data_IF_947213717429
#
_entry.id   IF_947213717429
#
_cell.length_a   1.000
_cell.length_b   1.000
_cell.length_c   1.000
_cell.angle_alpha   90.00
_cell.angle_beta   90.00
_cell.angle_gamma   90.00
#
_symmetry.space_group_name_H-M   'P 1'
#
loop_
_entity.id
_entity.type
_entity.pdbx_description
1 polymer ?
#
# COMPACT_ATOMS: atom_id res chain seq x y z
N UNK A 1 4.47 25.56 -3.99
CA UNK A 1 4.72 24.42 -2.93
C UNK A 1 4.33 25.11 -1.68
N UNK A 2 3.88 24.36 -0.83
CA UNK A 2 3.62 24.88 0.57
C UNK A 2 4.36 24.04 1.55
N UNK A 3 5.09 24.48 2.12
CA UNK A 3 5.55 23.21 3.53
C UNK A 3 5.36 23.56 4.95
N UNK A 4 5.09 23.19 5.63
CA UNK A 4 4.39 23.02 6.94
C UNK A 4 5.47 22.50 7.79
N UNK A 5 6.10 23.04 8.96
CA UNK A 5 6.54 22.25 9.95
C UNK A 5 6.13 22.13 10.94
N UNK A 6 5.53 21.13 11.22
CA UNK A 6 4.32 20.22 12.34
C UNK A 6 4.18 18.60 11.70
N UNK A 7 3.70 18.40 13.75
CA UNK A 7 3.18 17.16 14.02
C UNK A 7 1.96 17.00 12.53
N UNK A 8 2.28 16.14 11.47
CA UNK A 8 1.36 15.74 10.45
C UNK A 8 0.08 15.11 10.76
N UNK A 9 -0.26 14.41 12.38
CA UNK A 9 -1.13 14.36 13.08
C UNK A 9 -2.02 15.41 13.56
N UNK A 10 -1.40 16.54 14.39
CA UNK A 10 -1.92 17.76 14.73
C UNK A 10 -1.81 18.52 13.76
N UNK A 11 -1.56 18.61 12.35
CA UNK A 11 -1.84 19.52 11.34
C UNK A 11 -3.06 19.16 10.57
N UNK A 12 -3.66 17.69 10.47
CA UNK A 12 -4.68 16.96 9.93
C UNK A 12 -5.87 17.51 11.22
N UNK A 13 -5.31 17.41 12.11
CA UNK A 13 -6.33 18.16 13.18
C UNK A 13 -7.10 19.04 13.16
N UNK A 14 -5.60 20.24 13.04
CA UNK A 14 -5.66 21.76 12.41
C UNK A 14 -6.24 22.44 11.09
N UNK A 15 -6.59 21.70 10.39
CA UNK A 15 -6.69 21.93 8.90
C UNK A 15 -7.71 20.77 8.02
N UNK A 16 -9.23 21.47 8.79
CA UNK A 16 -10.20 20.41 7.66
C UNK A 16 -9.97 20.24 6.45
N UNK A 17 -9.28 21.34 5.99
CA UNK A 17 -9.34 20.99 4.36
C UNK A 17 -9.24 19.09 3.59
N UNK A 18 -10.67 19.09 2.56
CA UNK A 18 -10.79 17.93 2.11
C UNK A 18 -9.54 17.79 0.81
N UNK A 19 -8.65 16.55 0.97
CA UNK A 19 -7.13 16.12 0.07
C UNK A 19 -8.00 15.31 -1.29
N UNK A 20 -7.47 15.09 -2.15
CA UNK A 20 -7.52 13.94 -2.81
C UNK A 20 -6.46 12.71 -2.89
N UNK A 21 -5.61 13.23 -2.20
CA UNK A 21 -4.50 12.41 -1.33
C UNK A 21 -3.71 12.52 -0.46
N UNK A 22 -3.50 11.61 -0.05
CA UNK A 22 -3.50 11.82 1.62
C UNK A 22 -2.07 10.78 1.43
N UNK A 23 -0.63 11.22 1.67
CA UNK A 23 0.75 10.34 1.71
C UNK A 23 1.35 10.05 3.30
N UNK A 24 1.42 8.86 3.60
CA UNK A 24 2.52 8.86 5.06
C UNK A 24 3.34 8.29 4.28
N UNK A 25 4.83 8.80 4.99
CA UNK A 25 6.21 8.09 5.00
C UNK A 25 6.66 8.42 6.04
N UNK A 26 7.10 6.89 6.47
CA UNK A 26 7.63 6.55 7.55
C UNK A 26 8.58 5.75 7.75
N UNK A 27 10.07 6.02 8.11
CA UNK A 27 11.44 4.95 7.79
C UNK A 27 11.33 3.98 8.57
N UNK A 28 11.18 4.41 10.04
CA UNK A 28 11.48 3.79 11.27
C UNK A 28 10.43 3.32 12.22
N UNK A 29 9.80 2.53 11.59
CA UNK A 29 8.54 2.00 12.48
C UNK A 29 8.89 1.37 13.84
N UNK A 30 10.33 0.98 13.97
CA UNK A 30 10.78 0.54 15.45
C UNK A 30 11.20 1.90 16.33
N UNK A 31 11.35 2.74 16.06
CA UNK A 31 11.24 3.94 16.68
C UNK A 31 10.32 4.71 17.78
N UNK A 32 10.13 5.03 18.62
CA UNK A 32 9.35 5.41 19.58
C UNK A 32 8.40 6.85 18.95
N UNK A 33 7.29 6.55 19.07
CA UNK A 33 6.37 7.37 18.15
C UNK A 33 5.87 7.09 16.66
N UNK A 34 6.86 6.22 16.16
CA UNK A 34 6.35 5.68 15.35
C UNK A 34 5.21 5.00 14.77
N UNK A 35 5.13 4.25 15.83
CA UNK A 35 3.70 3.18 16.07
C UNK A 35 2.17 3.71 16.07
N UNK A 36 2.55 5.12 16.56
CA UNK A 36 1.48 5.98 16.57
C UNK A 36 0.43 6.54 14.67
N UNK A 37 1.81 6.11 14.17
CA UNK A 37 1.10 6.71 12.30
C UNK A 37 0.47 5.26 11.81
N UNK A 38 -0.08 4.20 12.76
CA UNK A 38 -0.55 3.21 12.28
C UNK A 38 -1.73 2.91 12.99
N UNK A 39 -1.93 3.73 14.28
CA UNK A 39 -3.32 3.58 15.06
C UNK A 39 -4.87 3.67 14.06
N UNK A 40 -5.74 3.12 14.52
CA UNK A 40 -7.03 3.20 14.11
C UNK A 40 -7.56 5.03 14.32
N UNK A 41 -7.46 5.44 14.96
CA UNK A 41 -7.96 6.83 15.49
C UNK A 41 -6.64 7.70 14.46
N UNK A 42 -5.85 7.91 13.83
CA UNK A 42 -5.07 7.99 13.05
C UNK A 42 -5.70 7.87 11.59
N UNK A 43 -6.11 6.55 11.61
CA UNK A 43 -6.55 6.28 10.23
C UNK A 43 -8.39 7.09 10.05
N UNK A 44 -9.18 7.07 11.16
CA UNK A 44 -10.16 8.13 10.81
C UNK A 44 -10.40 9.06 10.73
N UNK A 45 -9.28 9.51 11.59
CA UNK A 45 -8.74 11.43 10.99
C UNK A 45 -7.89 11.49 9.76
N UNK A 46 -7.12 10.37 9.09
CA UNK A 46 -7.01 10.44 7.96
C UNK A 46 -8.64 10.68 6.55
N UNK A 47 -9.52 9.48 6.85
CA UNK A 47 -10.59 9.77 6.38
C UNK A 47 -11.38 10.44 6.63
N UNK A 48 -11.54 11.25 7.50
CA UNK A 48 -12.46 12.64 7.81
C UNK A 48 -11.90 13.34 7.16
N UNK A 49 -10.12 13.46 6.51
CA UNK A 49 -9.47 14.52 5.69
C UNK A 49 -9.26 14.04 4.30
N UNK A 50 -9.79 12.99 3.83
CA UNK A 50 -10.14 12.47 2.52
C UNK A 50 -11.67 13.14 1.86
N UNK A 51 -11.68 13.96 0.45
CA UNK A 51 -12.52 13.78 -0.16
C UNK A 51 -13.48 12.70 -0.67
N UNK A 52 -14.46 12.93 -1.48
CA UNK A 52 -15.05 11.54 -2.30
C UNK A 52 -14.02 11.25 -3.13
N UNK A 53 -14.08 9.85 -3.15
CA UNK A 53 -12.64 8.92 -4.33
C UNK A 53 -11.21 9.63 -3.95
N UNK A 54 -10.98 9.87 -2.31
CA UNK A 54 -10.10 10.73 -2.66
C UNK A 54 -9.05 9.13 -1.42
N UNK A 55 -7.88 9.35 -1.42
CA UNK A 55 -7.20 8.00 -1.66
C UNK A 55 -6.05 8.18 -0.38
N UNK A 56 -5.66 7.64 0.80
CA UNK A 56 -4.67 7.53 1.16
C UNK A 56 -3.38 6.61 1.13
N UNK A 57 -2.18 6.84 0.50
CA UNK A 57 -1.25 5.89 0.31
C UNK A 57 -0.28 5.96 1.65
N UNK A 58 0.21 4.77 2.09
CA UNK A 58 1.40 4.61 3.05
C UNK A 58 2.59 3.66 2.94
N UNK A 59 3.64 4.09 3.29
CA UNK A 59 4.33 3.27 3.07
C UNK A 59 4.59 2.06 3.88
N UNK A 60 5.11 1.10 4.06
CA UNK A 60 5.02 0.15 5.07
C UNK A 60 6.57 -0.38 4.85
N UNK A 61 7.27 -0.39 6.27
CA UNK A 61 8.51 -1.27 6.16
C UNK A 61 8.59 -2.62 6.07
N UNK A 62 8.28 -3.19 4.94
CA UNK A 62 7.62 -4.83 5.02
C UNK A 62 9.41 -5.57 5.31
N UNK A 63 10.46 -5.13 5.05
CA UNK A 63 11.67 -5.48 5.40
C UNK A 63 12.16 -5.49 7.15
N UNK A 64 11.38 -5.29 7.70
CA UNK A 64 12.06 -4.70 9.22
C UNK A 64 10.47 -5.42 10.18
N UNK A 65 9.18 -5.94 9.60
CA UNK A 65 8.26 -6.42 9.63
C UNK A 65 7.85 -7.79 9.72
N UNK A 66 7.59 -8.70 11.01
CA UNK A 66 7.08 -9.72 11.09
C UNK A 66 5.68 -9.75 10.20
N UNK A 67 5.49 -11.13 9.61
CA UNK A 67 4.16 -11.48 9.18
C UNK A 67 2.90 -10.98 10.23
N UNK A 68 2.83 -11.09 11.71
CA UNK A 68 1.44 -10.98 12.19
C UNK A 68 1.75 -8.93 12.25
N UNK A 69 2.95 -8.31 12.22
CA UNK A 69 2.53 -6.90 12.21
C UNK A 69 2.18 -6.19 10.95
N UNK A 70 2.63 -7.02 9.96
CA UNK A 70 2.02 -6.45 8.75
C UNK A 70 0.59 -7.17 8.75
N UNK A 71 0.00 -8.12 9.46
CA UNK A 71 -1.23 -7.98 9.73
C UNK A 71 -2.17 -7.30 10.58
N UNK A 72 -1.73 -6.74 11.61
CA UNK A 72 -2.25 -5.69 12.57
C UNK A 72 -2.03 -4.64 11.64
N UNK A 73 -0.96 -4.12 10.44
CA UNK A 73 -1.39 -2.72 9.80
C UNK A 73 -2.83 -3.30 8.83
N UNK A 74 -2.75 -3.92 8.21
CA UNK A 74 -3.42 -4.29 7.25
C UNK A 74 -5.21 -4.13 7.97
N UNK A 75 -5.02 -5.12 8.97
CA UNK A 75 -6.59 -5.26 10.11
C UNK A 75 -6.76 -3.71 10.43
N UNK A 76 -5.77 -2.77 10.68
CA UNK A 76 -6.00 -1.80 11.44
C UNK A 76 -6.88 -0.41 10.29
N UNK A 77 -5.72 -0.55 9.24
CA UNK A 77 -6.48 0.11 8.24
C UNK A 77 -7.76 -0.20 7.62
N UNK A 78 -7.63 -1.34 7.40
CA UNK A 78 -9.32 -2.07 6.87
C UNK A 78 -10.14 -1.78 7.74
N UNK A 79 -10.22 -1.64 9.27
CA UNK A 79 -11.55 -1.31 10.55
C UNK A 79 -11.85 0.24 9.74
N UNK A 80 -10.93 0.77 9.15
CA UNK A 80 -11.23 2.48 8.72
C UNK A 80 -11.51 2.47 7.45
N UNK A 81 -11.00 2.05 6.45
CA UNK A 81 -10.77 2.09 5.18
C UNK A 81 -11.95 0.80 4.56
N UNK A 82 -13.09 0.76 3.66
CA UNK A 82 -13.30 -0.39 3.06
C UNK A 82 -12.56 -0.78 1.56
N UNK A 83 -11.62 0.08 1.22
CA UNK A 83 -11.13 -0.26 0.17
C UNK A 83 -9.81 -0.58 0.39
N UNK A 84 -8.93 -1.42 0.82
CA UNK A 84 -7.71 -1.44 0.68
C UNK A 84 -6.92 -2.22 -0.27
N UNK A 85 -5.89 -2.01 -0.88
CA UNK A 85 -5.15 -2.69 -1.33
C UNK A 85 -3.65 -2.32 -1.40
N UNK A 86 -2.60 -3.81 -1.47
CA UNK A 86 -1.42 -3.44 -1.10
C UNK A 86 -0.63 -4.44 -1.89
N UNK A 87 0.41 -3.30 -2.75
CA UNK A 87 1.78 -3.49 -3.23
C UNK A 87 3.05 -3.17 -3.25
N UNK A 88 3.54 -4.12 -4.11
CA UNK A 88 4.93 -4.72 -3.53
C UNK A 88 6.05 -3.41 -4.23
N UNK A 89 6.83 -2.94 -3.04
CA UNK A 89 8.01 -2.54 -3.91
C UNK A 89 9.09 -3.49 -3.73
N UNK A 90 10.32 -2.98 -4.19
CA UNK A 90 11.93 -3.64 -3.80
C UNK A 90 11.78 -4.56 -2.82
N UNK A 91 11.72 -3.46 -1.39
CA UNK A 91 11.75 -4.60 -0.03
C UNK A 91 10.84 -3.96 1.01
N UNK A 92 9.62 -2.53 0.35
CA UNK A 92 8.91 -2.44 1.11
C UNK A 92 7.66 -2.62 0.60
N UNK A 93 6.02 -2.36 1.66
CA UNK A 93 4.99 -2.41 0.93
C UNK A 93 4.35 -0.94 1.01
N UNK A 94 3.13 -1.05 0.10
CA UNK A 94 2.59 0.21 -0.20
C UNK A 94 0.79 0.00 -0.31
N UNK A 95 0.65 0.79 0.74
CA UNK A 95 -0.75 0.50 1.43
C UNK A 95 -1.59 1.35 0.26
N UNK A 96 -2.87 1.15 -0.51
CA UNK A 96 -3.63 2.13 -0.66
C UNK A 96 -4.83 2.31 -0.04
N UNK A 97 -5.29 3.14 0.46
CA UNK A 97 -7.09 2.66 0.50
C UNK A 97 -7.92 4.08 0.65
N UNK A 98 -8.89 3.46 0.59
CA UNK A 98 -10.12 4.33 0.37
C UNK A 98 -11.53 3.96 0.95
N UNK A 99 -12.47 4.76 1.04
CA UNK A 99 -13.79 4.90 1.51
C UNK A 99 -14.38 4.81 -0.05
N UNK A 100 -13.96 4.73 -1.04
CA UNK A 100 -14.96 4.79 -1.83
C UNK A 100 -13.99 3.64 -2.95
N UNK A 101 -14.38 2.64 -3.72
CA UNK A 101 -13.91 1.66 -4.07
C UNK A 101 -12.70 2.47 -5.24
N UNK A 102 -11.54 1.06 -4.86
CA UNK A 102 -10.31 1.43 -5.70
C UNK A 102 -10.61 0.69 -7.13
N UNK A 103 -10.09 1.74 -8.34
CA UNK A 103 -10.01 1.23 -9.50
C UNK A 103 -9.09 2.34 -10.38
N UNK A 104 -8.86 2.16 -11.40
CA UNK A 104 -7.89 2.55 -12.32
C UNK A 104 -9.14 3.29 -13.26
N UNK A 105 -8.41 4.07 -14.08
CA UNK A 105 -9.74 4.44 -15.08
C UNK A 105 -8.56 4.78 -16.22
N UNK A 106 -8.77 3.79 -17.08
CA UNK A 106 -8.31 2.97 -18.46
C UNK A 106 -7.58 4.55 -19.28
N UNK A 107 -8.34 5.87 -19.39
CA UNK A 107 -7.92 6.80 -20.35
C UNK A 107 -7.40 7.73 -19.97
N UNK A 108 -7.12 7.75 -18.37
CA UNK A 108 -5.91 8.95 -17.75
C UNK A 108 -4.87 8.06 -17.73
N UNK A 109 -5.03 6.53 -17.11
CA UNK A 109 -3.88 5.79 -17.03
C UNK A 109 -3.38 6.33 -18.43
N UNK A 110 -3.80 5.65 -19.84
CA UNK A 110 -3.06 5.66 -21.22
C UNK A 110 -2.57 6.97 -21.12
N UNK A 111 -3.17 7.82 -20.99
CA UNK A 111 -2.95 9.78 -21.36
C UNK A 111 -1.62 10.20 -20.71
N UNK A 112 -1.37 9.64 -19.52
CA UNK A 112 -0.33 9.93 -18.48
C UNK A 112 1.19 8.97 -18.79
N UNK A 113 0.13 7.88 -19.00
CA UNK A 113 1.58 6.59 -19.66
C UNK A 113 2.01 7.20 -21.07
N UNK A 114 1.26 7.65 -22.16
CA UNK A 114 1.84 8.31 -23.33
C UNK A 114 2.66 9.88 -23.12
N UNK A 115 2.89 10.47 -21.88
CA UNK A 115 3.33 11.90 -21.93
C UNK A 115 5.08 11.58 -21.61
N UNK A 116 5.56 12.03 -22.63
CA UNK A 116 6.77 11.82 -22.77
C UNK A 116 8.28 12.64 -21.77
N UNK A 117 7.32 13.17 -21.09
CA UNK A 117 8.47 13.88 -19.69
C UNK A 117 8.13 13.01 -18.39
N UNK A 118 6.79 11.91 -18.49
CA UNK A 118 6.64 10.97 -17.66
C UNK A 118 7.25 9.72 -18.29
N UNK A 119 7.83 8.96 -19.42
CA UNK A 119 8.33 7.92 -20.00
C UNK A 119 10.11 8.22 -19.50
N UNK A 120 10.58 9.65 -19.54
CA UNK A 120 11.32 9.59 -19.56
C UNK A 120 11.88 9.57 -17.46
N UNK A 121 10.90 10.05 -17.15
CA UNK A 121 11.27 9.47 -15.45
C UNK A 121 11.15 7.96 -15.47
N UNK A 122 10.08 7.77 -16.07
CA UNK A 122 10.06 5.92 -16.03
C UNK A 122 11.26 5.10 -15.92
N UNK A 123 12.09 5.96 -17.08
CA UNK A 123 13.12 5.36 -18.09
C UNK A 123 14.28 5.07 -16.65
N UNK A 124 14.38 6.36 -16.21
CA UNK A 124 15.57 6.93 -15.24
C UNK A 124 15.15 5.69 -13.61
N UNK A 125 14.08 5.37 -13.51
CA UNK A 125 13.83 4.27 -12.65
C UNK A 125 13.33 2.47 -13.32
N UNK A 126 13.79 2.48 -14.64
CA UNK A 126 13.47 1.35 -15.20
C UNK A 126 12.23 0.64 -15.35
N UNK A 127 11.41 1.62 -15.48
CA UNK A 127 9.86 0.68 -15.14
C UNK A 127 9.68 1.20 -16.82
N UNK A 128 9.40 -0.12 -17.78
CA UNK A 128 8.81 0.27 -18.89
C UNK A 128 7.37 1.15 -19.17
N UNK A 129 7.01 0.71 -18.05
CA UNK A 129 5.57 2.10 -18.32
C UNK A 129 5.25 2.12 -16.88
N UNK A 130 3.76 2.93 -16.80
CA UNK A 130 3.01 3.05 -15.92
C UNK A 130 2.22 1.78 -15.70
N UNK A 131 1.65 0.93 -16.55
CA UNK A 131 1.17 -0.41 -16.43
C UNK A 131 2.16 -1.15 -15.46
N UNK A 132 3.58 -0.88 -15.63
CA UNK A 132 4.20 -1.91 -14.51
C UNK A 132 4.14 -1.91 -12.97
N UNK A 133 3.16 -0.63 -12.46
CA UNK A 133 2.27 -0.54 -11.09
C UNK A 133 1.72 -1.69 -10.55
N UNK A 134 0.92 -1.87 -11.92
CA UNK A 134 -0.44 -2.77 -11.64
C UNK A 134 0.20 -4.15 -11.46
N UNK A 135 0.98 -4.94 -11.99
CA UNK A 135 2.25 -5.86 -11.10
C UNK A 135 2.88 -5.99 -9.74
N UNK A 136 3.29 -5.08 -9.50
CA UNK A 136 3.26 -4.77 -7.77
C UNK A 136 1.96 -4.94 -7.12
N UNK A 137 1.12 -5.24 -7.83
CA UNK A 137 -0.18 -5.12 -6.95
C UNK A 137 -0.47 -6.79 -6.12
N UNK A 138 -0.69 -7.06 -4.64
CA UNK A 138 -0.28 -8.34 -4.26
C UNK A 138 -1.82 -8.67 -3.36
N UNK A 139 -2.41 -7.52 -3.04
CA UNK A 139 -3.92 -7.69 -2.00
C UNK A 139 -4.51 -6.51 -2.87
N UNK A 140 -5.58 -6.93 -4.01
CA UNK A 140 -6.42 -5.87 -4.05
C UNK A 140 -7.75 -6.04 -3.00
N UNK A 141 -8.83 -5.50 -2.93
CA UNK A 141 -9.64 -5.49 -1.43
C UNK A 141 -10.09 -6.73 -0.73
N UNK A 142 -10.69 -7.48 -1.86
CA UNK A 142 -11.21 -9.11 -1.41
C UNK A 142 -10.06 -9.85 -0.93
N UNK A 143 -8.80 -9.54 -1.66
CA UNK A 143 -7.97 -10.23 -1.33
C UNK A 143 -6.94 -10.38 0.63
N UNK A 144 -7.76 -8.92 0.58
CA UNK A 144 -7.27 -8.58 1.98
C UNK A 144 -8.42 -9.00 3.12
N UNK A 145 -9.54 -8.76 2.71
CA UNK A 145 -10.54 -9.27 3.18
C UNK A 145 -10.48 -11.18 3.90
N UNK A 146 -10.08 -11.53 2.48
CA UNK A 146 -10.22 -12.86 2.91
C UNK A 146 -8.62 -13.40 3.47
N UNK A 147 -7.80 -12.90 3.49
CA UNK A 147 -6.23 -13.02 4.42
C UNK A 147 -6.83 -13.16 5.85
N UNK A 148 -7.49 -11.77 6.14
CA UNK A 148 -7.66 -11.20 7.40
C UNK A 148 -8.63 -12.23 8.03
N UNK A 149 -9.81 -12.85 7.55
CA UNK A 149 -10.72 -13.93 7.87
C UNK A 149 -9.92 -15.12 8.24
N UNK A 150 -9.03 -15.64 7.33
CA UNK A 150 -8.29 -16.88 8.24
C UNK A 150 -7.28 -16.82 8.96
N UNK A 151 -6.93 -15.57 9.36
CA UNK A 151 -6.11 -14.96 10.67
C UNK A 151 -6.89 -15.16 12.00
N UNK A 152 -6.53 -16.15 13.08
CA UNK A 152 -7.07 -16.26 14.55
C UNK A 152 -6.65 -14.64 15.29
N UNK A 153 -5.77 -14.61 15.32
CA UNK A 153 -5.49 -13.34 15.71
C UNK A 153 -6.14 -11.66 14.78
N UNK A 154 -6.75 -11.36 16.26
CA UNK A 154 -7.85 -10.33 15.05
C UNK A 154 -7.54 -8.91 15.74
N UNK A 155 -6.39 -8.61 16.15
CA UNK A 155 -5.64 -7.55 17.09
C UNK A 155 -5.39 -6.24 16.10
N UNK A 156 -5.73 -4.88 16.28
CA UNK A 156 -6.02 -3.74 15.83
C UNK A 156 -4.84 -2.65 16.77
N UNK A 157 -4.39 -2.17 15.85
CA UNK A 157 -3.72 -0.72 16.48
C UNK A 157 -4.38 0.39 17.16
N UNK A 158 -4.62 1.10 18.26
CA UNK A 158 -5.21 1.80 18.67
C UNK A 158 -4.18 3.06 19.52
N UNK A 159 -4.68 4.06 19.55
CA UNK A 159 -3.61 4.91 20.75
C UNK A 159 -3.52 4.90 21.69
N UNK A 160 -4.77 3.95 22.72
CA UNK A 160 -4.55 2.99 23.82
C UNK A 160 -3.98 2.07 23.75
N UNK A 161 -4.19 1.09 23.16
CA UNK A 161 -2.72 -0.34 22.66
C UNK A 161 -2.09 -0.27 21.36
N UNK A 162 -1.07 1.16 21.24
CA UNK A 162 -0.21 1.16 20.14
C UNK A 162 0.66 -0.23 20.06
N UNK A 163 0.08 -1.42 19.84
CA UNK A 163 0.82 -2.73 19.42
C UNK A 163 2.76 -2.91 18.77
N UNK A 164 1.81 -2.04 17.39
CA UNK A 164 2.93 -1.96 16.79
C UNK A 164 3.99 -1.37 17.14
N UNK A 165 4.02 -0.20 18.32
CA UNK A 165 4.97 0.72 18.70
C UNK A 165 5.80 -0.44 19.86
N UNK A 166 5.66 -1.38 20.33
CA UNK A 166 6.21 -2.33 20.89
C UNK A 166 6.51 -3.75 20.25
N UNK A 167 5.92 -4.21 19.06
CA UNK A 167 6.17 -5.26 17.99
C UNK A 167 7.00 -4.94 17.52
N UNK A 168 6.94 -3.94 16.41
CA UNK A 168 7.97 -3.09 15.85
C UNK A 168 9.52 -3.43 16.48
N UNK A 169 9.73 -2.85 17.32
CA UNK A 169 10.74 -2.26 18.42
C UNK A 169 11.55 -3.84 18.74
N UNK A 170 10.45 -4.71 18.89
CA UNK A 170 10.96 -6.47 19.52
C UNK A 170 11.83 -6.94 18.39
N UNK A 171 10.38 -6.93 17.28
CA UNK A 171 11.18 -7.89 16.01
C UNK A 171 12.10 -7.18 15.48
N UNK A 172 12.61 -6.00 15.19
CA UNK A 172 13.83 -5.09 14.95
C UNK A 172 15.01 -5.69 15.48
N UNK A 173 14.70 -5.93 17.30
CA UNK A 173 16.00 -6.18 17.56
C UNK A 173 16.44 -7.92 17.55
N UNK A 174 15.51 -8.55 17.19
CA UNK A 174 15.55 -9.87 17.15
C UNK A 174 15.95 -10.87 15.53
N UNK A 175 15.94 -10.16 14.90
CA UNK A 175 17.00 -9.85 13.47
C UNK A 175 16.47 -10.93 12.69
N UNK A 176 14.85 -11.53 12.33
CA UNK A 176 14.07 -12.63 12.27
C UNK A 176 13.87 -11.80 10.47
N UNK A 177 14.19 -12.49 9.49
CA UNK A 177 14.41 -12.48 8.08
C UNK A 177 12.48 -12.06 7.34
N UNK A 178 12.61 -11.55 6.53
CA UNK A 178 11.22 -10.78 5.97
C UNK A 178 10.89 -11.53 4.70
N UNK A 179 11.96 -12.36 4.60
CA UNK A 179 11.70 -13.20 2.70
C UNK A 179 10.75 -13.38 2.60
N UNK A 180 10.06 -14.61 4.00
CA UNK A 180 8.95 -15.37 4.50
C UNK A 180 7.64 -14.44 4.06
N UNK A 181 7.35 -13.57 4.22
CA UNK A 181 6.65 -12.42 4.25
C UNK A 181 5.97 -11.81 2.70
N UNK A 182 7.57 -11.60 2.04
CA UNK A 182 7.26 -11.18 0.83
C UNK A 182 6.72 -12.46 -0.03
N UNK A 183 7.58 -13.23 0.33
CA UNK A 183 7.17 -14.55 -0.71
C UNK A 183 5.55 -14.26 -0.66
N UNK A 184 5.43 -14.92 0.37
CA UNK A 184 4.38 -15.13 0.56
C UNK A 184 3.23 -14.02 0.13
N UNK A 185 3.07 -13.28 0.46
CA UNK A 185 2.23 -11.72 -0.58
C UNK A 185 2.74 -12.65 -2.10
N UNK A 186 3.99 -12.46 -2.85
CA UNK A 186 3.99 -12.85 -4.37
C UNK A 186 3.14 -13.99 -4.61
N UNK A 187 2.54 -15.14 -4.02
CA UNK A 187 2.55 -16.82 -3.79
C UNK A 187 0.74 -17.06 -3.71
N UNK A 188 0.57 -15.76 -2.69
CA UNK A 188 -0.57 -16.58 -1.79
C UNK A 188 -1.77 -16.55 -2.57
N UNK A 189 -2.00 -15.85 -3.93
CA UNK A 189 -2.84 -15.71 -4.72
C UNK A 189 -2.42 -15.78 -6.01
N UNK A 190 -3.40 -16.01 -7.23
CA UNK A 190 -3.34 -15.63 -8.48
C UNK A 190 -3.26 -13.86 -8.44
N UNK A 191 -2.40 -13.77 -9.62
CA UNK A 191 -2.08 -12.22 -9.79
C UNK A 191 -3.58 -11.69 -9.40
N UNK A 192 -3.72 -10.57 -9.11
CA UNK A 192 -4.57 -9.55 -9.16
C UNK A 192 -4.63 -8.27 -9.27
N UNK A 193 -5.49 -7.64 -9.70
CA UNK A 193 -5.27 -5.92 -9.37
C UNK A 193 -6.21 -5.23 -9.38
N UNK A 194 -6.63 -4.15 -9.82
CA UNK A 194 -7.28 -3.66 -9.02
C UNK A 194 -8.03 -3.06 -10.12
N UNK A 195 -9.79 -2.81 -10.30
CA UNK A 195 -10.20 -2.82 -11.43
C UNK A 195 -9.77 -1.85 -12.45
N UNK A 196 -9.77 -2.24 -13.79
CA UNK A 196 -9.67 -0.95 -14.94
C UNK A 196 -10.98 -0.54 -15.38
N UNK A 197 -11.32 0.31 -14.79
CA UNK A 197 -12.59 1.23 -15.45
C UNK A 197 -12.25 1.62 -17.33
N UNK A 198 -13.11 1.66 -17.65
CA UNK A 198 -13.23 2.21 -19.32
C UNK A 198 -12.12 1.66 -20.58
N UNK A 199 -11.53 0.72 -20.10
CA UNK A 199 -11.14 -0.25 -21.12
C UNK A 199 -12.05 -1.53 -21.39
N UNK A 200 -12.03 -1.55 -22.69
CA UNK A 200 -12.39 -3.03 -23.81
C UNK A 200 -11.90 -3.97 -23.05
N UNK A 201 -12.89 -4.99 -23.47
CA UNK A 201 -11.91 -6.13 -23.00
C UNK A 201 -10.76 -6.93 -23.80
N UNK A 202 -10.64 -6.24 -24.83
CA UNK A 202 -9.22 -6.78 -25.59
C UNK A 202 -8.01 -5.93 -24.75
N UNK A 203 -8.47 -4.47 -24.49
CA UNK A 203 -7.18 -4.05 -24.01
C UNK A 203 -7.20 -4.28 -22.53
N UNK A 204 -8.25 -4.88 -21.65
CA UNK A 204 -7.85 -5.12 -20.20
C UNK A 204 -7.32 -6.70 -20.52
N UNK A 205 -7.58 -7.28 -21.40
CA UNK A 205 -6.56 -8.60 -21.33
C UNK A 205 -5.06 -8.65 -22.16
N UNK A 206 -5.19 -7.42 -22.48
CA UNK A 206 -3.72 -6.83 -23.10
C UNK A 206 -2.89 -6.55 -22.40
N UNK A 207 -3.36 -5.39 -21.33
CA UNK A 207 -3.02 -5.20 -20.11
C UNK A 207 -2.28 -5.87 -19.13
N UNK A 208 -3.78 -6.77 -18.85
CA UNK A 208 -3.44 -8.38 -17.73
C UNK A 208 -2.00 -8.49 -18.03
N UNK A 209 -1.93 -9.51 -19.50
CA UNK A 209 -0.94 -10.67 -20.27
C UNK A 209 0.30 -9.36 -20.11
N UNK A 210 0.77 -8.80 -20.28
CA UNK A 210 1.64 -7.80 -20.59
C UNK A 210 2.16 -7.44 -18.97
N UNK A 211 1.02 -6.95 -17.70
CA UNK A 211 1.04 -6.61 -16.84
C UNK A 211 2.06 -8.26 -15.90
N UNK A 212 1.47 -8.97 -16.00
CA UNK A 212 1.99 -10.55 -15.45
C UNK A 212 3.23 -10.85 -16.22
N UNK A 213 3.51 -10.85 -17.50
CA UNK A 213 4.84 -10.96 -18.27
C UNK A 213 5.98 -9.71 -17.49
N UNK A 214 5.73 -8.84 -17.11
CA UNK A 214 6.90 -7.92 -16.24
C UNK A 214 6.56 -7.88 -14.92
N UNK A 215 5.76 -8.54 -14.12
CA UNK A 215 5.28 -8.81 -12.83
C UNK A 215 6.54 -10.51 -13.35
N UNK A 216 6.80 -11.15 -13.72
CA UNK A 216 7.28 -12.13 -14.02
C UNK A 216 8.70 -12.26 -14.05
N UNK A 217 9.29 -11.46 -14.73
CA UNK A 217 10.52 -10.82 -15.35
C UNK A 217 11.27 -10.65 -13.77
N UNK A 218 10.50 -9.62 -12.95
CA UNK A 218 10.44 -9.34 -11.99
C UNK A 218 10.86 -9.76 -10.86
N UNK A 219 9.71 -10.47 -10.34
CA UNK A 219 9.95 -11.66 -9.18
C UNK A 219 10.49 -12.66 -9.62
N UNK A 220 10.55 -13.39 -10.64
CA UNK A 220 11.34 -14.24 -11.19
C UNK A 220 12.81 -13.96 -10.89
N UNK A 221 13.34 -12.93 -10.38
CA UNK A 221 14.71 -12.79 -10.26
C UNK A 221 14.84 -12.30 -8.92
N UNK A 222 13.63 -12.16 -8.23
CA UNK A 222 13.19 -12.24 -6.87
C UNK A 222 13.25 -13.64 -5.98
N UNK A 223 13.00 -14.48 -6.53
CA UNK A 223 12.88 -15.52 -5.81
C UNK A 223 13.85 -16.53 -5.35
N UNK A 224 15.36 -16.08 -6.00
CA UNK A 224 16.66 -16.72 -5.96
C UNK A 224 17.31 -16.54 -5.02
N UNK A 225 16.75 -15.19 -3.78
CA UNK A 225 17.75 -15.51 -2.69
C UNK A 225 16.90 -15.20 -1.73
#
# INVERSE_FOLDING_TARGET
>A
MKVHIADGRHYLLTHPEKLSLLTIQVSRLWMAGEGDLYTRELYELCAARLAERGVLQQWVPLFRLSFQNTLIILRTVRAVFPHVALYLGEESGMIVASTSPLQVDYAKLRAIDSDPRLKAVLARIKLPSLYSLLGDCVLIPEGVDALLAHEPEKRISTDLWPHLEYSAARHYLEGLTTVASRRFFLTAQEFRTVPIVGADEAAFDAIRRWVLEERDRRVGTLLLF
#
